data_IF_887868485665
#
_entry.id   IF_887868485665
#
_cell.length_a   1.000
_cell.length_b   1.000
_cell.length_c   1.000
_cell.angle_alpha   90.00
_cell.angle_beta   90.00
_cell.angle_gamma   90.00
#
_symmetry.space_group_name_H-M   'P 1'
#
loop_
_entity.id
_entity.type
_entity.pdbx_description
1 polymer ?
#
# COMPACT_ATOMS: atom_id res chain seq x y z
N UNK A 1 -2.58 -8.63 -28.10
CA UNK A 1 -3.03 -7.78 -27.18
C UNK A 1 -2.37 -7.25 -25.85
N UNK A 2 -2.82 -6.25 -25.91
CA UNK A 2 -2.15 -5.95 -24.34
C UNK A 2 -2.82 -5.82 -23.37
N UNK A 3 -1.71 -6.22 -21.94
CA UNK A 3 -2.63 -5.89 -20.97
C UNK A 3 -2.28 -5.06 -20.10
N UNK A 4 -3.17 -4.57 -19.54
CA UNK A 4 -2.82 -3.10 -19.29
C UNK A 4 -3.04 -3.21 -17.07
N UNK A 5 -1.87 -3.00 -16.58
CA UNK A 5 -1.71 -3.26 -15.37
C UNK A 5 -2.35 -1.37 -14.56
N UNK A 6 -2.72 -1.59 -13.81
CA UNK A 6 -3.41 -0.41 -12.90
C UNK A 6 -2.95 -0.13 -11.61
N UNK A 7 -2.46 0.59 -10.92
CA UNK A 7 -2.25 0.92 -9.71
C UNK A 7 -3.42 1.59 -8.40
N UNK A 8 -3.65 0.85 -7.73
CA UNK A 8 -5.43 1.65 -6.78
C UNK A 8 -4.47 1.92 -5.48
N UNK A 9 -4.22 3.40 -4.83
CA UNK A 9 -4.13 3.46 -3.08
C UNK A 9 -5.28 2.85 -2.69
N UNK A 10 -4.91 1.86 -1.50
CA UNK A 10 -6.02 1.70 -0.15
C UNK A 10 -5.49 2.31 0.94
N UNK A 11 -6.28 3.44 1.32
CA UNK A 11 -6.15 4.16 2.34
C UNK A 11 -6.66 3.17 3.51
N UNK A 12 -5.18 3.62 4.58
CA UNK A 12 -5.42 2.31 5.86
C UNK A 12 -5.76 3.51 7.38
N UNK A 13 -5.93 2.95 8.24
CA UNK A 13 -5.67 3.36 9.59
C UNK A 13 -4.55 2.90 9.90
N UNK A 14 -3.94 3.54 10.76
CA UNK A 14 -2.93 2.98 11.07
C UNK A 14 -2.25 3.54 12.76
N UNK A 15 -1.70 2.42 13.32
CA UNK A 15 -1.57 3.06 14.62
C UNK A 15 0.12 3.27 14.64
N UNK A 16 0.64 4.60 15.23
CA UNK A 16 1.74 4.34 14.66
C UNK A 16 2.35 5.08 16.10
N UNK A 17 4.01 4.59 16.02
CA UNK A 17 4.74 5.11 17.58
C UNK A 17 5.77 6.69 16.76
N UNK A 18 5.44 7.50 17.45
CA UNK A 18 6.46 8.27 17.42
C UNK A 18 7.99 8.29 18.13
N UNK A 19 8.83 7.86 17.58
CA UNK A 19 10.21 8.08 18.26
C UNK A 19 10.57 9.59 18.44
N UNK A 20 11.56 9.87 19.48
CA UNK A 20 12.11 11.29 19.62
C UNK A 20 12.64 11.83 18.56
N UNK A 21 13.58 11.44 17.79
CA UNK A 21 13.90 11.52 16.78
C UNK A 21 13.10 12.53 15.23
N UNK A 22 11.86 12.05 15.65
CA UNK A 22 10.64 12.14 14.66
C UNK A 22 10.72 11.28 13.70
N UNK A 23 11.00 9.59 13.87
CA UNK A 23 10.47 8.85 13.04
C UNK A 23 9.18 8.15 13.32
N UNK A 24 8.48 7.54 12.40
CA UNK A 24 7.07 7.01 12.45
C UNK A 24 7.46 5.84 12.17
N UNK A 25 6.72 4.99 12.87
CA UNK A 25 6.62 3.22 13.08
C UNK A 25 5.55 2.93 13.37
N UNK A 26 4.90 2.41 12.17
CA UNK A 26 3.88 1.81 11.86
C UNK A 26 3.55 0.67 13.14
N UNK A 27 2.44 0.49 13.74
CA UNK A 27 2.32 -0.84 14.53
C UNK A 27 1.47 -2.04 14.06
N UNK A 28 0.35 -0.93 13.97
CA UNK A 28 -0.72 -1.50 13.42
C UNK A 28 -1.65 -0.96 12.34
N UNK A 29 -1.89 -2.11 11.88
CA UNK A 29 -3.23 -1.87 10.59
C UNK A 29 -4.62 -1.81 10.40
N UNK A 30 -5.84 -0.87 10.79
CA UNK A 30 -7.17 -1.15 10.36
C UNK A 30 -7.20 -1.15 9.20
N UNK A 31 -8.26 -2.30 8.45
CA UNK A 31 -8.55 -1.59 7.17
C UNK A 31 -9.94 -3.19 7.40
N UNK A 32 -10.98 -2.34 7.11
CA UNK A 32 -12.54 -3.34 7.37
C UNK A 32 -12.53 -4.26 8.32
N UNK A 33 -12.65 -3.34 9.55
CA UNK A 33 -12.92 -4.20 10.94
C UNK A 33 -11.97 -4.85 11.00
N UNK A 34 -10.61 -5.11 10.96
CA UNK A 34 -9.92 -6.08 11.02
C UNK A 34 -8.90 -5.78 11.07
N UNK A 35 -7.96 -6.00 12.27
CA UNK A 35 -6.47 -5.30 12.99
C UNK A 35 -5.44 -6.52 11.92
N UNK A 36 -4.15 -5.39 11.74
CA UNK A 36 -3.26 -6.27 11.40
C UNK A 36 -1.93 -5.88 12.02
N UNK A 37 -1.22 -6.63 13.25
CA UNK A 37 -0.01 -5.94 13.53
C UNK A 37 1.14 -5.81 12.98
N UNK A 38 1.94 -5.12 12.79
CA UNK A 38 3.03 -5.42 12.12
C UNK A 38 4.19 -5.95 13.28
N UNK A 39 4.79 -6.97 12.82
CA UNK A 39 5.49 -7.83 13.44
C UNK A 39 6.81 -7.53 13.45
N UNK A 40 7.30 -6.61 12.09
CA UNK A 40 8.84 -6.31 12.29
C UNK A 40 8.63 -4.89 10.83
N UNK A 41 9.62 -4.34 11.12
CA UNK A 41 9.68 -3.50 9.77
C UNK A 41 11.51 -4.21 9.47
N UNK A 42 12.01 -4.15 8.20
CA UNK A 42 12.47 -4.47 7.36
C UNK A 42 13.26 -3.82 6.58
N UNK A 43 12.61 -2.12 6.38
CA UNK A 43 13.40 -1.52 5.53
C UNK A 43 12.21 0.09 5.19
N UNK A 44 12.90 0.94 4.69
CA UNK A 44 12.32 2.24 4.83
C UNK A 44 13.00 3.27 4.09
N UNK A 45 12.20 3.41 3.03
CA UNK A 45 13.19 4.34 1.57
C UNK A 45 11.80 5.44 1.33
N UNK A 46 12.23 6.66 1.04
CA UNK A 46 11.36 7.97 -0.12
C UNK A 46 11.17 7.12 -1.23
N UNK A 47 9.80 6.56 -1.36
CA UNK A 47 9.74 6.01 -2.95
C UNK A 47 8.72 5.65 -2.95
N UNK A 48 7.76 5.66 -4.35
CA UNK A 48 6.33 5.26 -4.63
C UNK A 48 6.89 4.71 -5.70
N UNK A 49 6.14 3.95 -6.63
CA UNK A 49 5.74 4.08 -8.15
C UNK A 49 5.09 4.65 -8.68
N UNK A 50 5.87 5.13 -10.06
CA UNK A 50 5.90 6.06 -10.98
C UNK A 50 4.01 6.12 -11.14
N UNK A 51 3.66 5.09 -11.26
CA UNK A 51 2.39 5.27 -11.35
C UNK A 51 1.38 5.50 -10.71
N UNK A 52 2.17 6.00 -9.38
CA UNK A 52 1.17 6.32 -8.22
C UNK A 52 1.36 7.67 -7.92
N UNK A 53 0.76 8.64 -7.65
CA UNK A 53 0.27 10.07 -7.28
C UNK A 53 0.53 10.15 -5.81
N UNK A 54 2.06 10.47 -5.34
CA UNK A 54 2.49 10.76 -4.00
C UNK A 54 3.11 11.61 -4.11
N UNK A 55 2.94 12.69 -2.74
CA UNK A 55 3.93 13.95 -2.76
C UNK A 55 4.90 13.56 -1.70
N UNK A 56 6.27 13.79 -1.20
CA UNK A 56 6.74 13.48 -0.29
C UNK A 56 6.32 11.80 0.01
N UNK A 57 6.76 10.90 -0.56
CA UNK A 57 6.21 9.48 -0.30
C UNK A 57 7.59 8.92 0.66
N UNK A 58 6.81 7.75 1.58
CA UNK A 58 8.12 7.08 2.46
C UNK A 58 7.35 5.81 2.50
N UNK A 59 8.29 5.10 1.81
CA UNK A 59 7.91 3.42 1.96
C UNK A 59 8.40 2.52 2.98
N UNK A 60 7.69 1.64 3.70
CA UNK A 60 7.96 0.83 4.45
C UNK A 60 7.93 -0.76 4.03
N UNK A 61 8.68 -1.74 4.19
CA UNK A 61 8.98 -2.64 3.64
C UNK A 61 8.35 -3.52 5.86
N UNK A 62 7.32 -4.19 5.95
CA UNK A 62 7.05 -4.62 7.05
C UNK A 62 6.43 -6.19 6.63
N UNK A 63 6.77 -6.70 7.61
CA UNK A 63 6.38 -8.06 8.09
C UNK A 63 5.26 -8.39 8.27
N UNK A 64 3.82 -9.04 8.68
CA UNK A 64 2.64 -8.56 8.50
C UNK A 64 2.22 -10.51 8.27
N UNK A 65 1.98 -10.67 9.34
CA UNK A 65 1.28 -12.54 9.13
C UNK A 65 2.24 -13.17 8.47
N UNK A 66 3.82 -13.10 8.91
CA UNK A 66 4.87 -13.73 8.01
C UNK A 66 4.95 -13.55 6.69
N UNK A 67 4.54 -12.04 6.54
CA UNK A 67 4.51 -11.91 4.78
C UNK A 67 5.35 -10.56 4.57
N UNK A 68 5.87 -10.14 3.88
CA UNK A 68 6.24 -9.11 3.49
C UNK A 68 5.38 -8.22 2.58
N UNK A 69 5.15 -6.83 3.06
CA UNK A 69 3.64 -6.20 2.86
C UNK A 69 4.50 -5.25 3.03
N UNK A 70 4.12 -3.94 1.45
CA UNK A 70 5.09 -2.57 1.49
C UNK A 70 3.67 -1.76 1.70
N UNK A 71 4.21 -1.03 3.02
CA UNK A 71 3.01 0.48 3.24
C UNK A 71 3.45 2.17 2.74
N UNK A 72 2.94 2.89 2.54
CA UNK A 72 3.35 4.28 2.11
C UNK A 72 2.30 4.98 3.08
N UNK A 73 3.51 5.76 3.13
CA UNK A 73 3.00 7.04 4.18
C UNK A 73 3.32 8.43 3.01
N UNK A 74 2.33 9.17 3.12
CA UNK A 74 2.19 10.52 2.42
C UNK A 74 2.29 11.48 3.34
N UNK A 75 3.78 12.37 3.25
CA UNK A 75 3.67 13.14 4.44
C UNK A 75 2.93 15.00 4.14
N UNK A 76 2.55 14.88 3.10
CA UNK A 76 1.83 16.46 2.60
C UNK A 76 0.21 15.97 3.04
N UNK A 77 0.07 14.75 3.32
CA UNK A 77 -1.54 14.76 2.91
C UNK A 77 -1.45 13.75 4.65
N UNK A 78 -0.36 13.45 5.96
CA UNK A 78 -0.42 12.08 6.94
C UNK A 78 -1.34 11.51 6.45
N UNK A 79 -1.49 10.45 5.00
CA UNK A 79 -2.09 9.53 5.04
C UNK A 79 -1.28 8.21 4.88
N UNK A 80 -1.88 7.18 5.37
CA UNK A 80 -1.07 5.82 5.06
C UNK A 80 -2.21 5.39 3.85
N UNK A 81 -1.15 4.00 3.27
CA UNK A 81 -2.25 3.59 2.58
C UNK A 81 -1.18 2.29 1.96
N UNK A 82 -1.44 1.40 1.18
CA UNK A 82 -1.19 0.14 0.26
C UNK A 82 -1.51 0.81 -1.17
N UNK A 83 -0.91 -0.20 -2.18
CA UNK A 83 -1.45 -0.16 -2.84
C UNK A 83 -1.60 -1.38 -3.48
N UNK A 84 -2.59 -1.47 -4.45
CA UNK A 84 -3.13 -2.67 -5.02
C UNK A 84 -3.15 -2.86 -6.50
N UNK A 85 -2.19 -3.75 -7.09
CA UNK A 85 -1.49 -3.39 -8.52
C UNK A 85 -2.65 -4.60 -8.79
N UNK A 86 -3.63 -4.14 -10.38
CA UNK A 86 -4.40 -5.51 -10.33
C UNK A 86 -4.15 -4.88 -11.96
N UNK A 87 -4.31 -6.33 -12.51
CA UNK A 87 -4.56 -6.55 -14.23
C UNK A 87 -6.08 -6.56 -15.01
N UNK A 88 -5.87 -5.12 -15.93
CA UNK A 88 -7.70 -5.12 -16.32
C UNK A 88 -7.46 -6.25 -17.66
N UNK A 89 -8.20 -6.81 -17.88
CA UNK A 89 -8.28 -7.98 -18.68
C UNK A 89 -8.58 -6.91 -19.93
N UNK A 90 -8.01 -7.94 -20.99
CA UNK A 90 -8.63 -6.99 -22.39
C UNK A 90 -9.95 -6.86 -22.45
N UNK A 91 -10.29 -5.90 -23.30
CA UNK A 91 -11.39 -5.40 -23.20
C UNK A 91 -12.15 -6.67 -23.98
N UNK A 92 -11.96 -7.41 -24.90
CA UNK A 92 -12.43 -8.34 -25.17
C UNK A 92 -12.68 -9.46 -24.14
N UNK A 93 -11.73 -9.52 -23.78
CA UNK A 93 -11.75 -10.67 -22.43
C UNK A 93 -13.25 -10.53 -21.53
N UNK A 94 -13.41 -9.10 -21.05
CA UNK A 94 -14.28 -8.46 -20.31
C UNK A 94 -15.44 -8.85 -20.84
N UNK A 95 -15.37 -8.51 -22.32
CA UNK A 95 -17.17 -8.92 -23.46
C UNK A 95 -17.43 -10.20 -23.16
N UNK A 96 -15.81 -11.02 -23.19
CA UNK A 96 -16.62 -12.01 -23.21
C UNK A 96 -16.80 -13.13 -22.30
N UNK A 97 -16.29 -12.63 -21.22
CA UNK A 97 -16.42 -13.38 -19.91
C UNK A 97 -17.95 -12.66 -19.33
N UNK A 98 -18.14 -12.48 -19.84
CA UNK A 98 -18.52 -12.14 -18.95
C UNK A 98 -19.19 -12.84 -18.25
N UNK A 99 -18.67 -13.61 -18.37
CA UNK A 99 -19.61 -14.02 -18.16
C UNK A 99 -19.53 -14.58 -17.52
N UNK A 100 -19.25 -14.80 -17.44
CA UNK A 100 -19.22 -15.29 -17.27
C UNK A 100 -19.35 -15.04 -16.43
#
# INVERSE_FOLDING_TARGET
>A
MAIEVRYKRINLDVDVRFKSDGTLIPQKITYKARQYPVSRIIGQRPFIPKEVRCKEPLEYTTIIRGREKKLYYEYSTNTWFSIKEYILANRFENLDIRPK
#
